data_IF_274716444405
#
_entry.id   IF_274716444405
#
_cell.length_a   1.000
_cell.length_b   1.000
_cell.length_c   1.000
_cell.angle_alpha   90.00
_cell.angle_beta   90.00
_cell.angle_gamma   90.00
#
_symmetry.space_group_name_H-M   'P 1'
#
loop_
_entity.id
_entity.type
_entity.pdbx_description
1 polymer ?
#
# COMPACT_ATOMS: atom_id res chain seq x y z
N UNK A 1 16.03 10.26 3.86
CA UNK A 1 15.06 9.51 4.58
C UNK A 1 16.47 9.72 5.86
N UNK A 2 15.65 10.35 6.72
CA UNK A 2 16.14 10.71 7.81
C UNK A 2 16.24 9.23 9.23
N UNK A 3 15.55 8.85 9.17
CA UNK A 3 15.44 7.31 9.91
C UNK A 3 14.48 6.59 9.37
N UNK A 4 14.45 5.17 9.58
CA UNK A 4 13.12 4.30 9.54
C UNK A 4 12.25 4.68 9.32
N UNK A 5 11.35 6.01 10.33
CA UNK A 5 10.29 6.18 10.90
C UNK A 5 9.76 7.08 9.50
N UNK A 6 11.26 7.75 9.15
CA UNK A 6 10.68 8.60 8.14
C UNK A 6 10.51 8.04 6.63
N UNK A 7 11.23 6.87 6.76
CA UNK A 7 11.32 6.11 5.53
C UNK A 7 9.99 5.34 5.10
N UNK A 8 9.33 5.07 6.67
CA UNK A 8 7.95 4.41 6.49
C UNK A 8 6.78 5.11 5.76
N UNK A 9 7.21 6.88 6.80
CA UNK A 9 5.60 7.64 6.30
C UNK A 9 6.19 7.82 4.60
N UNK A 10 7.41 8.24 3.96
CA UNK A 10 7.31 8.58 2.83
C UNK A 10 6.57 7.48 2.32
N UNK A 11 7.11 6.40 2.44
CA UNK A 11 6.13 5.10 1.67
C UNK A 11 4.75 5.12 2.24
N UNK A 12 4.07 5.32 3.10
CA UNK A 12 2.75 6.00 3.34
C UNK A 12 2.19 6.82 2.29
N UNK A 13 3.11 8.24 2.37
CA UNK A 13 2.74 9.14 1.52
C UNK A 13 2.40 8.84 0.14
N UNK A 14 3.57 7.97 -0.04
CA UNK A 14 3.62 7.16 -1.89
C UNK A 14 2.18 6.85 -2.03
N UNK A 15 1.95 5.98 -1.39
CA UNK A 15 1.01 4.79 -1.30
C UNK A 15 -0.33 5.68 -1.60
N UNK A 16 -0.69 7.35 -0.69
CA UNK A 16 -1.94 7.87 -0.76
C UNK A 16 -1.78 8.23 -2.15
N UNK A 17 -0.66 8.69 -2.44
CA UNK A 17 -0.04 9.59 -3.96
C UNK A 17 -0.93 8.35 -5.22
N UNK A 18 -0.56 7.30 -5.27
CA UNK A 18 -1.18 6.29 -5.89
C UNK A 18 -2.23 5.84 -5.87
N UNK A 19 -2.89 5.73 -4.48
CA UNK A 19 -4.60 5.57 -4.75
C UNK A 19 -5.11 7.27 -5.47
N UNK A 20 -4.85 8.18 -5.08
CA UNK A 20 -5.13 9.25 -5.78
C UNK A 20 -5.11 9.37 -7.02
N UNK A 21 -3.99 8.85 -7.71
CA UNK A 21 -3.82 8.27 -9.32
C UNK A 21 -4.26 7.81 -9.96
N UNK A 22 -4.83 6.50 -9.05
CA UNK A 22 -5.94 5.47 -9.65
C UNK A 22 -7.56 6.27 -9.56
N UNK A 23 -7.82 6.60 -8.39
CA UNK A 23 -9.23 6.97 -8.02
C UNK A 23 -9.37 8.22 -9.40
N UNK A 24 -8.68 9.20 -9.63
CA UNK A 24 -8.30 9.68 -11.13
C UNK A 24 -8.13 9.35 -11.98
N UNK A 25 -7.53 8.31 -12.46
CA UNK A 25 -8.00 7.26 -13.89
C UNK A 25 -9.37 6.91 -13.84
N UNK A 26 -9.85 6.46 -12.68
CA UNK A 26 -11.17 5.66 -12.73
C UNK A 26 -12.26 6.60 -13.29
N UNK A 27 -12.63 8.02 -12.65
CA UNK A 27 -13.56 8.80 -12.74
C UNK A 27 -13.06 9.93 -14.35
N UNK A 28 -12.19 9.63 -14.66
CA UNK A 28 -11.79 9.78 -16.10
C UNK A 28 -12.53 8.91 -17.16
N UNK A 29 -12.55 7.75 -16.53
CA UNK A 29 -12.96 6.66 -17.53
C UNK A 29 -14.42 6.51 -17.30
N UNK A 30 -14.92 7.00 -16.16
CA UNK A 30 -16.31 7.07 -15.99
C UNK A 30 -16.83 8.17 -16.71
N UNK A 31 -16.16 9.57 -16.99
CA UNK A 31 -16.74 10.64 -17.43
C UNK A 31 -16.72 10.27 -18.95
N UNK A 32 -15.80 9.70 -19.53
CA UNK A 32 -15.67 8.93 -20.59
C UNK A 32 -16.56 7.77 -21.03
N UNK A 33 -17.44 7.29 -20.27
CA UNK A 33 -18.09 6.00 -20.15
C UNK A 33 -17.27 5.09 -20.64
N UNK A 34 -16.61 4.99 -20.37
CA UNK A 34 -15.51 3.74 -21.17
C UNK A 34 -15.22 2.42 -20.00
N UNK A 35 -16.30 1.91 -20.07
CA UNK A 35 -16.65 0.39 -19.35
C UNK A 35 -15.84 -0.29 -18.99
N UNK A 36 -14.56 -0.63 -20.36
CA UNK A 36 -13.35 -1.85 -20.00
C UNK A 36 -12.33 -0.97 -19.36
N UNK A 37 -12.17 0.23 -19.31
CA UNK A 37 -11.37 0.81 -18.17
C UNK A 37 -11.77 0.93 -16.75
N UNK A 38 -12.98 1.09 -17.07
CA UNK A 38 -13.48 1.20 -15.55
C UNK A 38 -13.25 -0.60 -14.89
N UNK A 39 -13.89 -1.53 -15.80
CA UNK A 39 -13.88 -3.04 -15.25
C UNK A 39 -12.05 -3.12 -14.83
N UNK A 40 -11.22 -2.74 -16.08
CA UNK A 40 -9.68 -3.14 -15.16
C UNK A 40 -9.32 -2.51 -14.02
N UNK A 41 -9.91 -0.64 -13.95
CA UNK A 41 -9.42 -0.34 -12.60
C UNK A 41 -9.82 -0.61 -11.53
N UNK A 42 -10.82 -1.56 -11.77
CA UNK A 42 -11.33 -2.03 -10.36
C UNK A 42 -10.44 -2.72 -8.97
N UNK A 43 -9.88 -3.90 -10.24
CA UNK A 43 -9.22 -4.54 -9.30
C UNK A 43 -7.87 -3.37 -8.96
N UNK A 44 -7.30 -2.60 -9.66
CA UNK A 44 -6.15 -1.48 -8.95
C UNK A 44 -7.02 -0.65 -7.72
N UNK A 45 -8.11 -0.56 -7.72
CA UNK A 45 -8.63 0.11 -6.36
C UNK A 45 -8.95 -0.74 -5.66
N UNK A 46 -8.77 -1.86 -5.37
CA UNK A 46 -9.22 -3.01 -4.56
C UNK A 46 -7.73 -3.54 -3.85
N UNK A 47 -7.20 -3.31 -5.04
CA UNK A 47 -5.56 -3.70 -4.59
C UNK A 47 -5.02 -2.27 -3.67
N UNK A 48 -5.29 -1.41 -3.48
CA UNK A 48 -4.82 -0.29 -3.16
C UNK A 48 -5.35 0.33 -1.74
N UNK A 49 -6.43 -0.31 -1.62
CA UNK A 49 -7.11 -0.70 -0.28
C UNK A 49 -6.43 -1.26 0.58
N UNK A 50 -6.02 -2.30 0.27
CA UNK A 50 -5.12 -3.58 0.74
C UNK A 50 -3.56 -3.27 0.90
N UNK A 51 -2.77 -2.23 0.25
CA UNK A 51 -1.55 -2.18 0.33
C UNK A 51 -1.61 -0.51 1.53
N UNK A 52 -2.50 0.36 1.18
CA UNK A 52 -1.95 1.14 2.50
C UNK A 52 -2.76 0.62 3.65
N UNK A 53 -3.68 -0.20 4.12
CA UNK A 53 -4.13 -0.78 5.23
C UNK A 53 -2.67 -1.32 5.65
N UNK A 54 -2.19 -1.86 4.94
CA UNK A 54 -0.70 -3.02 4.93
C UNK A 54 0.37 -2.10 5.79
N UNK A 55 0.82 -1.05 4.62
CA UNK A 55 1.60 -0.05 4.80
C UNK A 55 1.07 1.16 6.42
N UNK A 56 0.14 1.46 6.84
CA UNK A 56 -0.19 1.81 8.01
C UNK A 56 -0.40 1.07 9.13
N UNK A 57 -0.42 -0.36 8.85
CA UNK A 57 0.11 -1.62 9.91
C UNK A 57 2.06 -1.81 10.29
N UNK A 58 2.19 -1.60 8.94
CA UNK A 58 4.16 -1.60 9.27
C UNK A 58 4.30 -0.39 9.91
N UNK A 59 3.89 1.30 9.33
CA UNK A 59 4.67 2.47 10.20
C UNK A 59 3.68 2.02 11.72
N UNK A 60 2.86 1.94 11.71
CA UNK A 60 2.62 1.83 13.39
C UNK A 60 3.31 0.67 14.17
N UNK A 61 3.43 -0.21 13.57
CA UNK A 61 5.04 -1.22 14.48
C UNK A 61 6.28 -0.54 14.23
N UNK A 62 6.65 0.35 13.20
CA UNK A 62 8.00 1.03 13.42
C UNK A 62 8.11 1.94 14.42
N UNK A 63 6.72 2.79 14.42
CA UNK A 63 6.42 3.70 15.53
C UNK A 63 6.76 3.37 17.04
N UNK A 64 6.23 1.95 16.89
CA UNK A 64 6.21 1.40 17.89
C UNK A 64 7.58 0.82 18.88
N UNK A 65 8.27 0.47 17.68
CA UNK A 65 9.99 0.24 18.00
C UNK A 65 11.25 1.30 18.44
N UNK A 66 10.52 2.18 18.15
CA UNK A 66 11.46 3.46 18.48
C UNK A 66 12.27 3.33 19.51
N UNK A 67 13.39 3.69 19.36
CA UNK A 67 14.32 4.07 20.51
C UNK A 67 14.73 2.27 20.95
N UNK A 68 14.30 1.03 20.32
CA UNK A 68 14.61 -0.31 20.78
C UNK A 68 15.47 -1.15 19.58
N UNK A 69 16.17 -0.83 19.17
CA UNK A 69 16.93 -2.28 17.91
C UNK A 69 16.22 -3.75 18.37
N UNK A 70 16.26 -4.66 19.37
CA UNK A 70 15.94 -5.55 19.50
C UNK A 70 14.15 -5.72 18.79
N UNK A 71 13.73 -4.36 19.51
CA UNK A 71 12.10 -4.84 18.10
C UNK A 71 12.13 -4.48 16.42
N UNK A 72 12.96 -3.90 16.82
CA UNK A 72 13.68 -3.59 14.94
C UNK A 72 13.94 -4.66 14.21
N UNK A 73 14.75 -5.31 14.93
CA UNK A 73 15.41 -6.80 14.62
C UNK A 73 14.01 -7.89 14.41
N UNK A 74 13.06 -7.49 15.29
CA UNK A 74 11.77 -8.93 15.44
C UNK A 74 10.99 -8.43 14.36
N UNK A 75 10.85 -6.95 13.94
CA UNK A 75 10.02 -6.71 12.71
C UNK A 75 10.72 -7.12 11.22
N UNK A 76 11.91 -7.12 11.51
CA UNK A 76 12.44 -7.13 10.30
C UNK A 76 12.30 -9.17 9.92
N UNK A 77 12.84 -9.95 11.20
CA UNK A 77 12.24 -11.12 11.15
C UNK A 77 10.74 -11.53 11.04
N UNK A 78 9.58 -10.63 10.66
CA UNK A 78 7.98 -10.72 10.56
C UNK A 78 8.26 -10.32 9.29
N UNK A 79 8.63 -9.59 9.03
CA UNK A 79 8.75 -9.18 6.97
C UNK A 79 8.97 -9.88 6.39
N UNK A 80 10.38 -10.67 6.65
CA UNK A 80 10.75 -11.54 5.70
C UNK A 80 10.42 -13.22 5.54
N UNK A 81 9.13 -13.15 6.28
CA UNK A 81 8.11 -14.40 6.41
C UNK A 81 7.13 -13.83 5.32
N UNK A 82 6.49 -12.59 4.76
CA UNK A 82 5.93 -12.34 3.70
C UNK A 82 6.09 -13.16 2.35
N UNK A 83 5.27 -13.76 2.13
CA UNK A 83 4.71 -14.49 0.79
C UNK A 83 4.42 -13.78 -0.39
N UNK A 84 4.92 -13.56 -1.38
CA UNK A 84 3.91 -13.31 -2.42
C UNK A 84 2.43 -13.92 -2.87
N UNK A 85 1.95 -13.72 -2.43
CA UNK A 85 0.28 -14.13 -2.96
C UNK A 85 -0.43 -13.41 -3.90
N UNK A 86 -0.21 -14.02 -5.33
CA UNK A 86 -0.72 -13.30 -6.62
C UNK A 86 -2.10 -13.53 -6.24
N UNK A 87 -2.65 -12.10 -6.50
CA UNK A 87 -4.94 -11.86 -6.06
C UNK A 87 -5.12 -13.21 -7.34
N UNK A 88 -6.00 -13.92 -6.96
CA UNK A 88 -6.58 -15.25 -7.96
C UNK A 88 -7.81 -13.49 -8.69
N UNK A 89 -7.46 -14.05 -9.90
CA UNK A 89 -8.21 -13.67 -10.81
C UNK A 89 -9.68 -14.50 -11.02
N UNK A 90 -10.92 -14.20 -10.50
CA UNK A 90 -12.03 -14.20 -10.30
C UNK A 90 -12.80 -13.75 -11.59
N UNK A 91 -12.52 -14.35 -12.82
CA UNK A 91 -12.95 -14.31 -14.08
C UNK A 91 -14.73 -14.00 -13.79
#
# INVERSE_FOLDING_TARGET
>A
YDNIIDLFEKGYEHEQLVTKKIYQLADIALEEKEHATISLLKWFIDEQVEEENNFNSFLKKVRRSDGNPAAIYMLDEELAKRVYTPPTTTA
#
